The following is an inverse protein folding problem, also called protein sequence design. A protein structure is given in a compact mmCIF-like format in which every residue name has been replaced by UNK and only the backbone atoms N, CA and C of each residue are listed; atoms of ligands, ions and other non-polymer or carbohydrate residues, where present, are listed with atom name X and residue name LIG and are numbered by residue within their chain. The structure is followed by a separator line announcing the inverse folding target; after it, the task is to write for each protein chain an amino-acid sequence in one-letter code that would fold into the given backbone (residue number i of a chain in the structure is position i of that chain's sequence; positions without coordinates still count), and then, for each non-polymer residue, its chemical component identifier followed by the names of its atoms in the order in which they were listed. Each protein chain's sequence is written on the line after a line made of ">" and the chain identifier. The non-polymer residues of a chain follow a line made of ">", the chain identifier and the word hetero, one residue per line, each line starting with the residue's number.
data_IF_993838305159
#
_entry.id   IF_993838305159
#
_cell.length_a   1.000
_cell.length_b   1.000
_cell.length_c   1.000
_cell.angle_alpha   90.00
_cell.angle_beta   90.00
_cell.angle_gamma   90.00
#
_symmetry.space_group_name_H-M   'P 1'
#
loop_
_entity.id
_entity.type
_entity.pdbx_description
1 polymer ?
#
# COMPACT_ATOMS: atom_id res chain seq x y z
N UNK A 1 5.54 0.65 -18.61
CA UNK A 1 5.68 1.73 -19.52
C UNK A 1 4.75 2.63 -18.28
N UNK A 2 5.02 3.60 -18.52
CA UNK A 2 4.39 5.14 -17.45
C UNK A 2 3.06 4.67 -17.81
N UNK A 3 1.96 4.67 -16.42
CA UNK A 3 0.69 4.51 -16.80
C UNK A 3 0.31 5.99 -16.51
N UNK A 4 -0.87 6.34 -17.82
CA UNK A 4 -1.68 7.09 -17.63
C UNK A 4 -2.80 6.94 -16.61
N UNK A 5 -2.54 7.50 -15.68
CA UNK A 5 -3.17 7.61 -14.46
C UNK A 5 -4.74 8.50 -14.29
N UNK A 6 -5.62 8.44 -14.43
CA UNK A 6 -7.12 9.69 -14.44
C UNK A 6 -7.01 10.02 -13.00
N UNK A 7 -7.27 11.11 -13.39
CA UNK A 7 -7.07 11.90 -11.86
C UNK A 7 -8.73 11.41 -11.23
N UNK A 8 -9.59 11.28 -11.88
CA UNK A 8 -11.11 10.94 -11.27
C UNK A 8 -10.76 9.98 -10.28
N UNK A 9 -10.27 9.22 -10.91
CA UNK A 9 -9.83 7.33 -10.07
C UNK A 9 -8.53 7.59 -9.38
N UNK A 10 -7.85 8.66 -9.55
CA UNK A 10 -6.99 8.87 -8.49
C UNK A 10 -7.51 9.29 -7.18
N UNK A 11 -9.02 10.22 -7.40
CA UNK A 11 -9.31 10.85 -6.10
C UNK A 11 -10.10 9.97 -5.47
N UNK A 12 -11.16 8.95 -6.32
CA UNK A 12 -11.47 7.65 -5.41
C UNK A 12 -11.02 6.92 -4.39
N UNK A 13 -9.97 6.78 -5.04
CA UNK A 13 -8.70 5.56 -4.28
C UNK A 13 -8.25 6.71 -2.33
N UNK A 14 -8.70 7.30 -2.54
CA UNK A 14 -8.55 8.42 -1.10
C UNK A 14 -6.75 8.77 -1.20
N UNK A 15 -5.74 8.73 -2.06
CA UNK A 15 -4.17 8.85 -2.21
C UNK A 15 -3.92 10.27 -1.88
N UNK A 16 -2.96 10.67 -0.97
CA UNK A 16 -2.28 11.87 -0.51
C UNK A 16 -2.13 12.44 -2.22
N UNK A 17 -2.49 14.01 -1.96
CA UNK A 17 -2.09 15.21 -2.87
C UNK A 17 -0.61 14.84 -3.31
N UNK A 18 -0.01 14.93 -2.24
CA UNK A 18 1.71 14.46 -2.50
C UNK A 18 1.84 13.63 -3.34
N UNK A 19 1.16 12.69 -4.05
CA UNK A 19 1.71 12.14 -5.66
C UNK A 19 1.01 12.24 -6.13
N UNK A 20 0.53 13.48 -6.61
CA UNK A 20 -0.16 13.97 -8.19
C UNK A 20 1.07 13.96 -8.96
N UNK A 21 2.13 14.09 -8.62
CA UNK A 21 3.34 14.24 -9.64
C UNK A 21 4.08 13.37 -9.24
N UNK A 22 3.51 11.87 -8.91
CA UNK A 22 4.62 11.01 -8.98
C UNK A 22 3.97 9.98 -10.51
N UNK A 23 4.85 9.22 -11.23
CA UNK A 23 4.92 8.56 -11.87
C UNK A 23 4.76 7.12 -11.23
N UNK A 24 3.81 6.43 -12.05
CA UNK A 24 3.52 5.31 -11.65
C UNK A 24 3.72 4.25 -12.93
N UNK A 25 3.78 3.34 -12.51
CA UNK A 25 3.69 1.94 -14.17
C UNK A 25 2.94 0.89 -13.62
N UNK A 26 2.44 0.35 -15.50
CA UNK A 26 1.78 -0.52 -15.47
C UNK A 26 2.50 -1.54 -16.55
N UNK A 27 2.13 -2.81 -16.56
CA UNK A 27 2.51 -4.01 -17.69
C UNK A 27 2.33 -3.27 -19.03
N UNK A 28 2.87 -3.38 -20.20
CA UNK A 28 2.34 -2.95 -21.51
C UNK A 28 1.60 -4.51 -22.18
N UNK A 29 1.87 -5.57 -21.28
CA UNK A 29 1.57 -6.66 -22.01
C UNK A 29 2.30 -7.39 -23.05
N UNK A 30 2.76 -8.79 -23.17
CA UNK A 30 4.04 -9.07 -23.88
C UNK A 30 3.49 -10.68 -23.95
N UNK A 31 4.28 -11.19 -25.34
CA UNK A 31 4.52 -12.83 -24.82
C UNK A 31 4.32 -13.52 -23.93
N UNK A 32 5.58 -13.05 -23.60
CA UNK A 32 6.33 -13.57 -21.98
C UNK A 32 5.10 -13.67 -20.85
N UNK A 33 4.36 -12.52 -20.75
CA UNK A 33 3.10 -12.53 -19.58
C UNK A 33 2.24 -12.89 -19.89
N UNK A 34 2.36 -13.43 -21.17
CA UNK A 34 0.87 -13.99 -21.94
C UNK A 34 -0.39 -12.49 -21.90
N UNK A 35 0.28 -11.35 -22.31
CA UNK A 35 -0.50 -10.08 -22.65
C UNK A 35 -1.10 -9.59 -21.81
N UNK A 36 -0.72 -10.12 -20.10
CA UNK A 36 -1.29 -9.49 -18.95
C UNK A 36 -0.71 -8.40 -18.60
N UNK A 37 0.69 -7.70 -18.39
CA UNK A 37 1.28 -7.02 -17.98
C UNK A 37 1.72 -7.12 -16.70
N UNK A 38 1.71 -8.40 -16.22
CA UNK A 38 1.90 -8.95 -14.58
C UNK A 38 2.81 -10.47 -14.89
N UNK A 39 3.97 -10.40 -14.24
CA UNK A 39 5.17 -11.55 -13.90
C UNK A 39 5.49 -11.88 -12.61
N UNK A 40 5.18 -13.04 -11.49
CA UNK A 40 5.05 -13.63 -10.68
C UNK A 40 4.30 -12.24 -9.98
N UNK A 41 4.20 -12.72 -8.36
CA UNK A 41 3.51 -11.77 -7.33
C UNK A 41 5.05 -11.79 -6.27
N UNK A 42 4.20 -10.52 -5.60
CA UNK A 42 4.99 -10.48 -4.37
C UNK A 42 4.43 -10.09 -3.06
N UNK A 43 4.35 -10.39 -2.43
CA UNK A 43 3.67 -10.58 -0.75
C UNK A 43 3.82 -8.83 -0.59
N UNK A 44 2.91 -8.18 -0.21
CA UNK A 44 3.02 -7.27 1.02
C UNK A 44 2.93 -7.39 2.68
N UNK A 45 3.62 -7.17 3.44
CA UNK A 45 3.75 -7.55 4.62
C UNK A 45 4.02 -6.25 5.35
N UNK A 46 3.05 -6.19 6.54
CA UNK A 46 3.16 -5.07 7.42
C UNK A 46 3.37 -6.14 8.98
N UNK A 47 4.55 -5.65 9.19
CA UNK A 47 5.21 -5.66 10.61
C UNK A 47 5.04 -4.87 11.88
N UNK A 48 3.92 -5.58 12.66
CA UNK A 48 4.14 -4.48 13.91
C UNK A 48 4.81 -5.04 15.26
N UNK A 49 5.86 -4.95 15.24
CA UNK A 49 6.52 -5.54 16.64
C UNK A 49 5.58 -4.75 17.95
N UNK A 50 6.01 -6.12 19.20
CA UNK A 50 5.38 -5.78 19.92
C UNK A 50 6.12 -5.50 20.91
N UNK A 51 6.48 -4.23 21.18
CA UNK A 51 7.22 -3.21 22.15
C UNK A 51 6.13 -3.16 23.41
N UNK A 52 6.96 -2.87 24.92
CA UNK A 52 5.97 -2.86 26.05
C UNK A 52 4.92 -2.16 25.88
N UNK A 53 4.89 -0.90 25.25
CA UNK A 53 4.04 -0.18 25.38
C UNK A 53 2.86 -1.12 24.25
N UNK A 54 2.85 -1.00 23.22
CA UNK A 54 2.32 -2.09 23.09
C UNK A 54 1.44 -2.97 23.49
N UNK A 55 2.16 -4.02 24.10
CA UNK A 55 2.09 -5.45 25.15
C UNK A 55 1.30 -4.27 26.68
N UNK A 56 1.46 -3.41 26.87
CA UNK A 56 0.82 -2.53 27.76
C UNK A 56 -0.56 -2.25 27.55
N UNK A 57 -0.80 -1.91 26.14
CA UNK A 57 -2.00 -1.74 25.96
C UNK A 57 -2.96 -2.48 25.28
N UNK A 58 -2.66 -3.73 24.75
CA UNK A 58 -2.90 -4.85 25.05
C UNK A 58 -3.25 -5.15 25.74
N UNK A 59 -3.04 -5.34 27.05
CA UNK A 59 -3.31 -6.04 28.31
C UNK A 59 -4.65 -4.91 29.15
N UNK A 60 -4.26 -3.53 28.74
CA UNK A 60 -5.16 -3.00 28.94
C UNK A 60 -7.04 -2.98 28.26
N UNK A 61 -6.89 -3.65 27.20
CA UNK A 61 -7.74 -3.85 27.07
C UNK A 61 -8.19 -2.18 25.62
N UNK A 62 -7.00 -1.93 25.24
CA UNK A 62 -6.96 -0.87 24.48
C UNK A 62 -7.51 -0.62 23.15
N UNK A 63 -8.35 0.42 22.47
CA UNK A 63 -8.98 0.08 21.36
C UNK A 63 -8.18 -0.21 20.44
N UNK A 64 -8.45 -0.59 18.81
CA UNK A 64 -7.50 -0.79 17.78
C UNK A 64 -7.11 0.82 17.08
N UNK A 65 -8.02 1.84 17.63
CA UNK A 65 -7.54 3.18 17.48
C UNK A 65 -6.18 3.52 18.13
N UNK A 66 -6.10 3.19 20.00
CA UNK A 66 -4.88 3.79 20.36
C UNK A 66 -3.66 2.37 19.90
N UNK A 67 -4.01 1.16 19.75
CA UNK A 67 -2.92 0.41 19.07
C UNK A 67 -2.61 1.44 17.97
N UNK A 68 -2.98 2.09 17.35
CA UNK A 68 -2.67 2.23 15.43
C UNK A 68 -1.38 3.62 16.15
N UNK A 69 -2.17 4.55 16.89
CA UNK A 69 -1.51 5.49 17.11
C UNK A 69 -0.02 5.18 17.73
N UNK A 70 0.06 4.24 18.68
CA UNK A 70 1.36 3.60 19.52
C UNK A 70 2.14 3.02 18.24
N UNK A 71 2.08 1.99 17.60
CA UNK A 71 1.93 1.06 16.27
C UNK A 71 2.66 2.44 15.65
N UNK A 72 2.39 3.57 15.02
CA UNK A 72 2.74 4.60 14.31
C UNK A 72 3.69 5.51 14.62
N UNK A 73 3.92 5.31 16.41
CA UNK A 73 5.24 5.92 17.02
C UNK A 73 6.67 4.53 16.79
N UNK A 74 6.21 3.22 16.72
CA UNK A 74 7.27 2.13 16.38
C UNK A 74 7.64 2.01 15.15
N UNK A 75 7.56 2.70 14.02
CA UNK A 75 7.87 2.23 12.84
C UNK A 75 7.14 1.25 12.18
N UNK A 76 6.31 1.19 12.67
CA UNK A 76 5.08 0.35 11.71
C UNK A 76 4.58 0.81 10.86
N UNK A 77 4.24 0.35 9.55
CA UNK A 77 4.03 1.12 8.48
C UNK A 77 2.66 0.10 8.03
N UNK A 78 1.52 0.41 7.33
CA UNK A 78 0.28 0.35 7.19
C UNK A 78 0.52 -0.65 5.68
N UNK A 79 -0.20 -1.85 5.57
CA UNK A 79 -0.45 -2.45 4.07
C UNK A 79 -0.77 -1.50 2.89
N UNK A 80 -1.59 -0.53 3.13
CA UNK A 80 -1.57 0.95 2.06
C UNK A 80 -0.62 1.39 1.46
N UNK A 81 0.21 1.69 2.49
CA UNK A 81 1.60 2.54 2.46
C UNK A 81 2.57 2.11 1.84
N UNK A 82 2.59 0.74 2.30
CA UNK A 82 3.37 -0.09 1.53
C UNK A 82 3.34 -0.67 0.08
N UNK A 83 2.42 -1.10 -0.01
CA UNK A 83 1.41 -1.14 -1.35
C UNK A 83 1.93 0.64 -2.32
N UNK A 84 1.38 1.45 -1.84
CA UNK A 84 1.73 2.35 -2.52
C UNK A 84 3.44 2.56 -2.83
N UNK A 85 4.19 2.50 -1.91
CA UNK A 85 5.56 2.49 -1.74
C UNK A 85 6.49 1.74 -2.89
N UNK A 86 5.84 0.06 -3.00
CA UNK A 86 5.88 -0.80 -4.34
C UNK A 86 5.98 -0.09 -5.65
N UNK A 87 3.93 -0.25 -5.72
CA UNK A 87 3.63 0.80 -6.57
C UNK A 87 4.46 2.01 -7.34
N UNK A 88 4.74 3.21 -6.47
CA UNK A 88 6.01 4.60 -6.57
C UNK A 88 7.22 3.60 -7.62
N UNK A 89 7.57 2.42 -6.82
CA UNK A 89 8.85 1.93 -7.46
C UNK A 89 8.70 0.90 -8.45
N UNK A 90 7.40 0.99 -9.21
CA UNK A 90 7.03 -0.04 -10.11
C UNK A 90 6.86 -1.16 -10.13
N UNK A 91 7.24 -1.71 -8.94
CA UNK A 91 6.78 -3.53 -8.32
C UNK A 91 5.16 -3.60 -8.79
N UNK A 92 4.55 -3.25 -8.71
CA UNK A 92 2.91 -3.20 -9.26
C UNK A 92 2.29 -2.18 -9.33
N UNK A 93 1.07 -2.18 -10.15
CA UNK A 93 0.18 -1.54 -10.63
C UNK A 93 -0.25 -0.51 -9.28
N UNK A 94 -0.65 0.59 -9.40
CA UNK A 94 -1.31 1.55 -8.23
C UNK A 94 -3.02 0.80 -8.23
N UNK A 95 -3.39 0.10 -9.73
CA UNK A 95 -4.54 -0.45 -9.77
C UNK A 95 -4.14 -1.79 -8.64
N UNK A 96 -3.72 -2.73 -8.65
CA UNK A 96 -3.25 -4.13 -7.62
C UNK A 96 -3.13 -3.09 -6.35
N UNK A 97 -1.73 -1.99 -6.34
CA UNK A 97 -2.18 -1.74 -4.78
C UNK A 97 -2.99 -1.45 -3.97
N UNK A 98 -4.30 -0.64 -4.93
CA UNK A 98 -5.15 -0.37 -4.06
C UNK A 98 -6.31 -1.43 -4.15
N UNK A 99 -6.41 -1.78 -4.84
CA UNK A 99 -7.29 -3.38 -5.31
C UNK A 99 -7.46 -4.57 -3.70
N UNK A 100 -5.86 -4.52 -3.64
CA UNK A 100 -5.81 -5.55 -2.09
C UNK A 100 -5.45 -4.59 -1.17
N UNK A 101 -5.66 -4.10 -1.26
CA UNK A 101 -5.08 -3.17 0.03
C UNK A 101 -6.18 -2.16 0.78
N UNK A 102 -6.91 -1.50 0.07
CA UNK A 102 -7.91 0.23 0.40
C UNK A 102 -8.89 -0.54 0.51
N UNK A 103 -9.20 -1.35 1.19
CA UNK A 103 -11.14 -1.90 1.78
C UNK A 103 -11.85 -0.69 1.96
N UNK A 104 -12.85 -0.22 1.73
CA UNK A 104 -13.64 0.88 2.12
C UNK A 104 -13.86 1.07 3.17
#
# INVERSE_FOLDING_TARGET
>A
QEAQIDWEKFRSYGLPATLRNKCFYEGAGCEDCQHTGYRGREALVARLPVDERIAAEILRGGSAGELRRLAAKSGYRELKEIALQKALAGRTSLEEAVCETFTG
#
